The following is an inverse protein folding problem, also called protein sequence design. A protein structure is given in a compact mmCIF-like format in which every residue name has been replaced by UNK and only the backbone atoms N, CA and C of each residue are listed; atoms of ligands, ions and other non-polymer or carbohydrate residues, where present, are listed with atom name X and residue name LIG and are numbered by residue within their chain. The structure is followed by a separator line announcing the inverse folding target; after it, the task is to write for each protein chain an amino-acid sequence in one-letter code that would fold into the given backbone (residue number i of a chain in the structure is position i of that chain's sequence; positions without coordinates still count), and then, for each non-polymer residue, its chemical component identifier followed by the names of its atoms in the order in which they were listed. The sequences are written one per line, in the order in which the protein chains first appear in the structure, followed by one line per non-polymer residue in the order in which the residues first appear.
data_IF_149280869301
#
_entry.id   IF_149280869301
#
_cell.length_a   1.000
_cell.length_b   1.000
_cell.length_c   1.000
_cell.angle_alpha   90.00
_cell.angle_beta   90.00
_cell.angle_gamma   90.00
#
_symmetry.space_group_name_H-M   'P 1'
#
loop_
_entity.id
_entity.type
_entity.pdbx_description
1 polymer ?
#
# COMPACT_ATOMS: atom_id res chain seq x y z
N UNK A 1 -27.66 5.35 -13.96
CA UNK A 1 -26.43 5.56 -14.86
C UNK A 1 -25.48 5.24 -13.71
N UNK A 2 -24.20 4.45 -14.45
CA UNK A 2 -22.73 4.56 -13.46
C UNK A 2 -22.32 5.23 -13.74
N UNK A 3 -21.24 5.74 -13.11
CA UNK A 3 -19.96 6.54 -12.43
C UNK A 3 -19.61 7.07 -13.96
N UNK A 4 -18.92 5.87 -14.78
CA UNK A 4 -18.76 6.13 -16.16
C UNK A 4 -19.59 6.58 -17.41
N UNK A 5 -20.77 5.66 -16.92
CA UNK A 5 -22.10 6.57 -18.18
C UNK A 5 -21.98 8.09 -17.91
N UNK A 6 -22.13 8.58 -17.07
CA UNK A 6 -21.86 10.22 -17.29
C UNK A 6 -20.72 10.74 -18.07
N UNK A 7 -19.92 10.74 -17.19
CA UNK A 7 -18.47 10.45 -18.16
C UNK A 7 -18.10 10.56 -19.87
N UNK A 8 -19.01 9.47 -20.04
CA UNK A 8 -18.83 8.72 -21.54
C UNK A 8 -19.50 10.08 -22.52
N UNK A 9 -21.09 10.65 -21.82
CA UNK A 9 -21.63 11.03 -22.56
C UNK A 9 -21.18 12.58 -22.90
N UNK A 10 -19.57 12.45 -22.07
CA UNK A 10 -19.11 14.14 -22.44
C UNK A 10 -18.18 13.92 -23.17
N UNK A 11 -17.36 12.90 -22.97
CA UNK A 11 -15.80 12.47 -23.97
C UNK A 11 -16.48 12.22 -25.57
N UNK A 12 -17.70 11.69 -25.25
CA UNK A 12 -18.16 11.74 -27.07
C UNK A 12 -18.30 12.80 -27.70
N UNK A 13 -18.67 14.40 -27.13
CA UNK A 13 -18.81 15.29 -27.44
C UNK A 13 -16.97 16.38 -27.88
N UNK A 14 -16.46 15.71 -27.60
CA UNK A 14 -15.04 16.43 -27.08
C UNK A 14 -13.28 15.65 -27.38
N UNK A 15 -13.92 14.28 -28.09
CA UNK A 15 -12.84 12.99 -28.28
C UNK A 15 -11.73 13.55 -29.72
N UNK A 16 -12.75 14.41 -30.16
CA UNK A 16 -12.10 15.14 -31.78
C UNK A 16 -11.32 15.84 -31.55
N UNK A 17 -11.41 16.93 -30.26
CA UNK A 17 -10.91 18.17 -30.53
C UNK A 17 -10.18 18.06 -29.71
N UNK A 18 -9.41 16.64 -28.86
CA UNK A 18 -8.38 16.85 -27.46
C UNK A 18 -7.27 16.22 -28.15
N UNK A 19 -7.00 15.65 -29.12
CA UNK A 19 -6.14 14.60 -29.61
C UNK A 19 -5.62 15.67 -30.95
N UNK A 20 -4.21 15.64 -31.29
CA UNK A 20 -3.30 16.32 -32.06
C UNK A 20 -2.66 15.36 -32.53
N UNK A 21 -2.32 15.78 -34.21
CA UNK A 21 -1.38 15.13 -34.73
C UNK A 21 0.05 14.91 -34.56
N UNK A 22 1.03 14.45 -34.35
CA UNK A 22 2.77 13.88 -33.85
C UNK A 22 3.49 14.71 -34.22
N UNK A 23 3.45 15.65 -35.13
CA UNK A 23 3.99 16.66 -35.45
C UNK A 23 3.99 18.27 -35.31
N UNK A 24 2.95 17.97 -34.80
CA UNK A 24 2.51 19.39 -34.27
C UNK A 24 3.33 20.36 -32.72
N UNK A 25 3.49 21.60 -32.57
CA UNK A 25 3.91 22.29 -31.76
C UNK A 25 3.57 22.05 -30.22
N UNK A 26 2.15 21.69 -30.60
CA UNK A 26 1.29 21.34 -29.18
C UNK A 26 1.17 20.08 -28.31
N UNK A 27 2.27 18.64 -29.45
CA UNK A 27 2.47 17.46 -29.16
C UNK A 27 3.80 17.57 -27.88
N UNK A 28 4.74 18.34 -28.71
CA UNK A 28 6.15 18.39 -27.46
C UNK A 28 5.76 19.21 -26.40
N UNK A 29 5.20 20.46 -26.39
CA UNK A 29 4.82 20.59 -25.33
C UNK A 29 4.03 19.72 -24.23
N UNK A 30 3.10 18.83 -24.83
CA UNK A 30 2.86 17.93 -23.97
C UNK A 30 3.80 16.90 -23.45
N UNK A 31 4.41 16.67 -24.45
CA UNK A 31 5.84 15.86 -23.63
C UNK A 31 6.28 16.37 -22.47
N UNK A 32 6.63 17.66 -22.71
CA UNK A 32 7.56 18.58 -21.51
C UNK A 32 6.23 18.51 -20.36
N UNK A 33 5.39 18.91 -20.79
CA UNK A 33 4.05 18.94 -19.45
C UNK A 33 4.13 17.77 -18.44
N UNK A 34 4.42 16.65 -19.27
CA UNK A 34 4.11 15.30 -18.82
C UNK A 34 5.51 15.02 -18.14
N UNK A 35 6.92 15.20 -18.56
CA UNK A 35 8.03 15.18 -17.51
C UNK A 35 8.15 16.13 -16.27
N UNK A 36 7.69 17.19 -16.02
CA UNK A 36 7.39 18.53 -15.13
C UNK A 36 6.22 17.62 -14.24
N UNK A 37 5.03 17.29 -14.66
CA UNK A 37 4.12 16.52 -14.28
C UNK A 37 4.98 15.51 -13.28
N UNK A 38 5.37 14.91 -14.10
CA UNK A 38 6.53 13.77 -13.61
C UNK A 38 7.28 13.69 -12.67
N UNK A 39 7.97 14.70 -12.63
CA UNK A 39 8.63 15.31 -11.53
C UNK A 39 8.23 16.05 -10.43
N UNK A 40 7.33 16.51 -10.27
CA UNK A 40 6.49 17.39 -9.30
C UNK A 40 5.99 16.12 -8.50
N UNK A 41 5.21 15.15 -8.77
CA UNK A 41 4.88 14.05 -8.56
C UNK A 41 6.19 12.79 -7.63
N UNK A 42 7.35 12.96 -8.33
CA UNK A 42 8.48 12.60 -7.68
C UNK A 42 8.98 13.40 -6.44
N UNK A 43 8.96 14.79 -6.24
CA UNK A 43 9.45 15.72 -5.67
C UNK A 43 8.40 15.53 -4.34
N UNK A 44 7.28 15.73 -4.46
CA UNK A 44 6.02 14.83 -3.35
C UNK A 44 6.12 13.73 -2.72
N UNK A 45 7.16 12.96 -3.27
CA UNK A 45 7.01 11.52 -1.88
C UNK A 45 7.84 11.73 -1.12
N UNK A 46 7.31 11.20 0.15
CA UNK A 46 8.32 11.38 1.58
C UNK A 46 9.62 10.28 0.91
N UNK A 47 10.39 11.03 1.18
CA UNK A 47 12.33 10.50 0.97
C UNK A 47 11.82 8.71 1.93
N UNK A 48 11.79 7.67 1.06
CA UNK A 48 12.03 6.77 2.24
C UNK A 48 13.71 6.78 3.11
N UNK A 49 13.10 6.36 4.49
CA UNK A 49 14.31 6.69 5.49
C UNK A 49 15.01 5.42 5.11
N UNK A 50 16.60 5.81 4.69
CA UNK A 50 17.46 4.29 4.67
C UNK A 50 17.14 3.49 5.89
N UNK A 51 16.55 2.02 5.75
CA UNK A 51 16.12 0.96 6.59
C UNK A 51 17.60 0.31 6.96
N UNK A 52 17.83 0.67 8.16
CA UNK A 52 19.44 -0.46 8.34
C UNK A 52 19.13 -1.99 8.53
N UNK A 53 20.21 -2.05 7.32
CA UNK A 53 20.89 -3.23 7.28
C UNK A 53 20.99 -4.10 8.38
N UNK A 54 19.68 -5.20 9.01
CA UNK A 54 19.83 -6.07 9.59
C UNK A 54 20.81 -7.30 9.41
N UNK A 55 21.96 -7.28 10.58
CA UNK A 55 23.23 -7.95 10.36
C UNK A 55 22.37 -9.39 10.65
N UNK A 56 22.49 -9.93 9.68
CA UNK A 56 21.91 -12.11 10.14
C UNK A 56 22.75 -12.81 11.30
N UNK A 57 21.82 -12.14 12.08
CA UNK A 57 22.69 -13.19 13.63
C UNK A 57 21.90 -14.38 13.32
N UNK A 58 22.80 -15.78 12.84
CA UNK A 58 22.59 -17.30 12.71
C UNK A 58 21.53 -17.89 13.94
N UNK A 59 20.57 -18.11 13.62
CA UNK A 59 19.82 -19.53 14.45
C UNK A 59 20.39 -20.18 15.47
N UNK A 60 20.03 -19.52 16.59
CA UNK A 60 20.81 -20.37 17.74
C UNK A 60 19.71 -20.03 18.88
N UNK A 61 18.70 -20.63 19.09
CA UNK A 61 17.99 -20.78 20.40
C UNK A 61 16.47 -21.79 20.27
N UNK A 62 16.66 -22.79 19.29
CA UNK A 62 15.83 -24.03 19.95
C UNK A 62 15.40 -24.63 20.95
N UNK A 63 16.25 -23.74 22.44
CA UNK A 63 16.20 -23.97 23.55
C UNK A 63 15.15 -23.68 24.45
N UNK A 64 14.13 -22.69 24.34
CA UNK A 64 13.24 -22.71 24.94
C UNK A 64 12.02 -23.50 25.17
N UNK A 65 11.99 -24.48 25.26
CA UNK A 65 11.22 -25.46 25.37
C UNK A 65 11.88 -26.30 26.57
N UNK A 66 13.05 -25.91 27.16
CA UNK A 66 13.62 -27.45 28.42
C UNK A 66 13.17 -26.29 29.67
N UNK A 67 12.83 -25.25 30.06
CA UNK A 67 12.57 -25.07 31.56
C UNK A 67 10.72 -25.44 31.50
N UNK A 68 10.44 -26.32 31.44
CA UNK A 68 9.58 -26.84 32.25
C UNK A 68 10.24 -27.75 33.30
N UNK A 69 10.38 -26.64 34.46
CA UNK A 69 10.90 -26.96 36.07
C UNK A 69 10.54 -29.22 36.42
N UNK A 70 11.41 -29.06 36.26
CA UNK A 70 11.79 -30.92 36.07
C UNK A 70 11.31 -31.34 37.87
N UNK A 71 9.98 -30.65 38.24
CA UNK A 71 9.34 -31.21 39.29
C UNK A 71 8.94 -32.84 39.02
N UNK A 72 9.26 -33.76 39.90
CA UNK A 72 8.68 -34.58 39.28
C UNK A 72 7.20 -34.63 39.38
N UNK A 73 6.42 -35.06 38.53
CA UNK A 73 4.73 -34.57 38.79
C UNK A 73 4.16 -35.77 39.96
N UNK A 74 4.30 -35.06 40.97
CA UNK A 74 3.53 -35.37 42.42
C UNK A 74 2.28 -35.87 41.76
N UNK A 75 1.61 -37.07 41.96
CA UNK A 75 0.27 -37.59 41.28
C UNK A 75 -0.78 -36.68 42.49
N UNK A 76 -1.22 -35.91 41.55
CA UNK A 76 -2.37 -35.05 41.82
C UNK A 76 -3.44 -35.75 43.12
N UNK A 77 -3.38 -36.86 42.99
CA UNK A 77 -4.38 -37.73 43.65
C UNK A 77 -3.40 -38.74 44.63
N UNK A 78 -2.43 -38.45 45.38
CA UNK A 78 -1.44 -39.35 46.16
C UNK A 78 -2.19 -38.40 47.25
N UNK A 79 -2.54 -39.39 48.25
CA UNK A 79 -2.97 -38.94 49.56
C UNK A 79 -2.30 -37.72 50.10
N UNK A 80 -3.22 -37.16 51.48
CA UNK A 80 -2.38 -36.22 52.24
C UNK A 80 -1.69 -36.20 53.00
N UNK A 81 -0.28 -36.03 52.63
CA UNK A 81 0.35 -35.13 53.60
C UNK A 81 -0.26 -34.58 54.88
N UNK A 82 0.29 -34.81 56.19
CA UNK A 82 -0.71 -34.14 56.94
C UNK A 82 -0.75 -32.96 57.18
N UNK A 83 -2.15 -32.56 57.70
CA UNK A 83 -1.72 -30.66 57.37
C UNK A 83 -0.53 -29.74 58.13
N UNK A 84 0.16 -30.45 58.75
CA UNK A 84 1.35 -30.08 59.35
C UNK A 84 2.69 -30.37 58.30
N UNK A 85 2.95 -30.98 57.55
CA UNK A 85 3.72 -31.58 56.87
C UNK A 85 3.27 -30.50 55.37
N UNK A 86 2.22 -30.23 54.72
CA UNK A 86 2.13 -29.48 54.06
C UNK A 86 2.14 -28.21 54.03
N UNK A 87 2.32 -27.85 55.33
CA UNK A 87 2.79 -26.18 55.76
C UNK A 87 4.32 -26.37 55.84
N UNK A 88 4.78 -27.11 56.32
CA UNK A 88 6.21 -26.77 56.29
C UNK A 88 6.91 -27.05 54.56
N UNK A 89 6.38 -27.93 54.15
CA UNK A 89 6.40 -28.08 52.83
C UNK A 89 6.62 -26.52 51.53
N UNK A 90 5.26 -26.44 52.03
CA UNK A 90 4.98 -24.63 51.56
C UNK A 90 5.43 -23.80 51.43
N UNK A 91 6.27 -23.66 52.70
CA UNK A 91 7.34 -22.74 53.38
C UNK A 91 8.56 -22.75 52.90
N UNK A 92 9.18 -24.11 52.85
CA UNK A 92 10.36 -24.22 52.20
C UNK A 92 10.11 -24.02 51.06
N UNK A 93 9.36 -24.15 49.78
CA UNK A 93 9.41 -24.00 48.87
C UNK A 93 9.18 -22.49 48.69
N UNK A 94 8.36 -21.60 49.23
CA UNK A 94 8.28 -20.28 49.39
C UNK A 94 9.51 -19.68 49.62
N UNK A 95 10.74 -19.96 50.81
CA UNK A 95 11.69 -19.60 50.87
C UNK A 95 12.90 -19.88 49.90
N UNK A 96 12.80 -20.84 49.02
CA UNK A 96 13.60 -21.34 47.78
C UNK A 96 13.00 -20.71 46.82
N UNK A 97 11.84 -20.55 46.72
CA UNK A 97 11.61 -19.52 45.56
C UNK A 97 11.99 -18.07 46.06
N UNK A 98 11.91 -17.57 47.03
CA UNK A 98 12.26 -16.17 47.40
C UNK A 98 14.18 -15.96 47.31
N UNK A 99 14.45 -17.10 47.94
CA UNK A 99 15.98 -17.07 47.85
C UNK A 99 16.66 -17.27 46.23
N UNK A 100 16.09 -17.48 45.15
CA UNK A 100 16.44 -17.61 43.88
C UNK A 100 15.89 -16.03 43.32
N UNK A 101 17.00 -15.44 43.15
CA UNK A 101 16.31 -13.81 42.41
C UNK A 101 15.82 -14.00 41.42
N UNK A 102 14.84 -13.43 41.59
CA UNK A 102 14.26 -13.40 39.97
C UNK A 102 15.12 -12.85 38.72
N UNK A 103 15.83 -13.70 37.96
CA UNK A 103 16.91 -12.66 37.21
C UNK A 103 15.70 -12.01 36.05
N UNK A 104 16.06 -10.64 36.18
CA UNK A 104 15.28 -9.64 35.72
C UNK A 104 15.50 -9.77 34.18
N UNK A 105 14.32 -10.42 33.71
CA UNK A 105 14.70 -10.83 32.17
C UNK A 105 14.61 -9.72 31.34
N UNK A 106 15.63 -9.23 30.64
CA UNK A 106 15.59 -7.90 30.08
C UNK A 106 14.95 -8.02 29.06
N UNK A 107 13.48 -7.10 29.05
CA UNK A 107 13.14 -6.83 28.21
C UNK A 107 13.24 -6.65 26.72
N UNK A 108 14.49 -7.26 25.78
CA UNK A 108 14.84 -7.09 24.63
C UNK A 108 13.53 -6.13 23.65
N UNK A 109 13.21 -5.10 23.37
CA UNK A 109 12.56 -4.14 22.93
C UNK A 109 11.96 -4.76 21.09
N UNK A 110 10.77 -5.16 21.42
CA UNK A 110 9.96 -5.70 20.97
C UNK A 110 9.96 -4.84 19.60
N UNK A 111 10.20 -5.68 18.38
CA UNK A 111 9.91 -5.00 16.48
C UNK A 111 8.18 -4.57 16.75
N UNK A 112 8.36 -3.55 16.82
CA UNK A 112 6.69 -2.71 16.64
C UNK A 112 5.80 -3.37 15.60
N UNK A 113 6.78 -3.73 14.71
CA UNK A 113 6.16 -4.36 13.13
C UNK A 113 5.74 -5.87 13.29
N UNK A 114 6.32 -6.91 14.75
CA UNK A 114 5.65 -8.10 14.72
C UNK A 114 4.54 -8.28 15.58
N UNK A 115 3.57 -9.19 14.77
CA UNK A 115 2.37 -9.59 15.36
C UNK A 115 2.40 -10.32 16.59
N UNK A 116 1.65 -10.37 16.95
CA UNK A 116 1.15 -11.39 18.33
C UNK A 116 1.09 -13.32 17.75
N UNK A 117 0.62 -13.09 16.33
CA UNK A 117 0.74 -14.30 15.77
C UNK A 117 1.89 -14.96 15.28
N UNK A 118 3.03 -14.48 15.01
CA UNK A 118 4.08 -14.36 14.40
C UNK A 118 4.40 -14.24 13.27
N UNK A 119 3.73 -13.33 12.97
CA UNK A 119 3.54 -12.73 11.17
C UNK A 119 4.03 -10.88 11.55
N UNK A 120 5.21 -11.06 10.49
CA UNK A 120 5.74 -9.45 10.51
C UNK A 120 4.51 -8.77 9.42
N UNK A 121 4.06 -7.56 10.11
CA UNK A 121 2.72 -6.87 9.77
C UNK A 121 3.98 -5.86 7.86
N UNK A 122 3.81 -5.84 7.02
CA UNK A 122 4.09 -5.19 6.10
C UNK A 122 3.76 -3.35 6.22
N UNK A 123 4.37 -2.91 5.87
CA UNK A 123 4.11 -1.18 6.01
C UNK A 123 3.41 -0.85 4.57
N UNK A 124 2.40 -1.06 4.72
CA UNK A 124 1.41 -0.42 3.64
C UNK A 124 1.63 1.14 3.40
N UNK A 125 2.25 1.40 2.51
CA UNK A 125 2.18 3.12 2.28
C UNK A 125 1.00 3.37 1.80
N UNK A 126 0.38 4.81 0.78
CA UNK A 126 -0.29 5.35 0.22
C UNK A 126 -0.08 4.60 -1.14
N UNK A 127 -1.25 3.65 -1.50
CA UNK A 127 -1.10 2.88 -2.48
C UNK A 127 -0.99 3.89 -3.57
N UNK A 128 0.51 3.48 -4.24
CA UNK A 128 0.90 4.27 -5.49
C UNK A 128 -0.11 3.43 -6.66
N UNK A 129 -0.78 4.45 -7.21
CA UNK A 129 -2.17 4.24 -7.77
C UNK A 129 -1.09 4.22 -9.47
N UNK A 130 -0.90 3.19 -10.17
CA UNK A 130 -0.06 2.62 -11.58
C UNK A 130 -0.96 2.72 -12.62
N UNK A 131 -1.41 3.70 -13.43
CA UNK A 131 -2.32 3.58 -14.81
C UNK A 131 -1.50 3.20 -15.88
N UNK A 132 -2.24 1.98 -16.23
CA UNK A 132 -1.46 1.83 -17.53
C UNK A 132 -2.68 1.38 -18.64
N UNK A 133 -2.39 2.14 -20.13
CA UNK A 133 -3.14 1.67 -21.13
C UNK A 133 -2.92 0.63 -21.74
N UNK A 134 -2.28 -0.41 -21.74
CA UNK A 134 -2.10 -1.61 -21.78
C UNK A 134 -1.94 -1.60 -23.68
N UNK A 135 -2.96 -2.38 -24.54
CA UNK A 135 -2.68 -2.64 -25.76
C UNK A 135 -3.13 -1.57 -26.53
N UNK A 136 -3.74 -0.36 -25.63
CA UNK A 136 -3.89 0.84 -26.19
C UNK A 136 -3.15 2.17 -26.71
N UNK A 137 -2.13 1.52 -25.57
CA UNK A 137 -0.67 2.77 -26.13
C UNK A 137 0.04 2.25 -27.33
N UNK A 138 0.06 2.63 -28.14
CA UNK A 138 0.81 2.68 -29.24
C UNK A 138 2.03 3.13 -28.91
N UNK A 139 3.38 2.28 -29.04
CA UNK A 139 4.87 2.71 -29.33
C UNK A 139 5.10 3.96 -30.36
N UNK A 140 4.74 3.48 -31.29
CA UNK A 140 4.58 4.18 -33.21
C UNK A 140 3.50 4.07 -33.64
N UNK A 141 3.39 5.76 -33.98
CA UNK A 141 2.06 5.85 -34.39
C UNK A 141 0.74 6.20 -34.04
N UNK A 142 0.18 6.87 -33.88
CA UNK A 142 -1.11 7.15 -32.96
C UNK A 142 -1.43 9.13 -32.98
N UNK A 143 -2.34 8.78 -32.17
CA UNK A 143 -2.83 10.54 -31.92
C UNK A 143 -2.46 10.81 -30.45
N UNK A 144 -1.27 12.48 -30.14
CA UNK A 144 -1.42 12.46 -29.22
C UNK A 144 -2.07 13.19 -28.52
N UNK A 145 -2.19 12.63 -27.11
CA UNK A 145 -3.48 13.93 -25.81
C UNK A 145 -2.85 14.82 -25.56
N UNK A 146 -3.15 15.68 -25.85
CA UNK A 146 -2.72 17.29 -25.55
C UNK A 146 -3.02 17.68 -23.89
N UNK A 147 -2.31 18.41 -23.98
CA UNK A 147 -2.97 19.14 -22.37
C UNK A 147 -3.99 20.26 -22.21
N UNK A 148 -4.92 20.30 -23.31
CA UNK A 148 -5.85 20.89 -23.48
C UNK A 148 -7.47 21.54 -22.47
N UNK A 149 -7.24 22.86 -22.52
CA UNK A 149 -8.00 23.11 -21.28
C UNK A 149 -9.64 22.31 -21.62
N UNK A 150 -10.31 21.72 -22.43
CA UNK A 150 -11.32 20.70 -22.94
C UNK A 150 -10.89 18.92 -21.61
N UNK A 151 -9.49 18.82 -22.18
CA UNK A 151 -9.17 17.79 -21.05
C UNK A 151 -9.66 17.85 -19.42
N UNK A 152 -8.65 19.18 -19.47
CA UNK A 152 -9.01 19.99 -17.75
C UNK A 152 -10.42 19.80 -17.35
N UNK A 153 -11.30 20.31 -18.15
CA UNK A 153 -12.95 20.47 -17.84
C UNK A 153 -13.38 19.08 -17.67
N UNK A 154 -12.95 18.15 -18.39
CA UNK A 154 -13.76 16.61 -17.72
C UNK A 154 -12.82 15.90 -17.08
N UNK A 155 -11.77 15.92 -17.01
CA UNK A 155 -10.71 15.56 -15.69
C UNK A 155 -11.42 16.43 -14.24
N UNK A 156 -11.62 17.50 -14.03
CA UNK A 156 -12.90 18.38 -13.15
C UNK A 156 -14.21 17.36 -13.17
N UNK A 157 -14.72 17.37 -14.02
CA UNK A 157 -16.14 16.71 -14.24
C UNK A 157 -15.93 15.14 -13.66
N UNK A 158 -14.92 14.56 -13.63
CA UNK A 158 -14.48 12.98 -13.30
C UNK A 158 -14.42 13.42 -11.98
N UNK A 159 -13.40 14.35 -11.53
CA UNK A 159 -13.31 14.48 -10.02
C UNK A 159 -14.84 14.83 -9.19
N UNK A 160 -15.75 15.75 -9.62
CA UNK A 160 -17.63 15.52 -9.00
C UNK A 160 -17.70 14.15 -9.01
N UNK A 161 -17.97 13.69 -10.39
CA UNK A 161 -17.88 11.91 -10.23
C UNK A 161 -17.60 11.10 -9.22
N UNK A 162 -16.28 11.28 -8.61
CA UNK A 162 -15.65 10.75 -8.12
C UNK A 162 -15.91 10.44 -6.26
N UNK A 163 -15.79 11.69 -6.10
CA UNK A 163 -16.43 12.42 -5.18
C UNK A 163 -17.92 11.99 -4.61
N UNK A 164 -18.69 12.06 -5.83
CA UNK A 164 -20.09 11.39 -5.67
C UNK A 164 -20.46 10.38 -4.95
N UNK A 165 -19.15 8.96 -5.74
CA UNK A 165 -18.90 7.77 -5.10
C UNK A 165 -18.66 7.39 -4.10
N UNK A 166 -18.20 8.35 -3.01
CA UNK A 166 -17.98 8.31 -1.78
C UNK A 166 -16.05 8.10 -1.47
N UNK A 167 -15.30 8.67 -2.50
CA UNK A 167 -14.47 8.50 -2.33
C UNK A 167 -13.34 9.78 -1.74
N UNK A 168 -12.56 9.62 -1.20
CA UNK A 168 -11.74 10.60 -0.69
C UNK A 168 -11.14 11.85 -1.19
N UNK A 169 -11.13 13.12 -0.62
CA UNK A 169 -10.68 14.00 -1.72
C UNK A 169 -9.46 13.68 -1.83
N UNK A 170 -9.05 13.34 -1.10
CA UNK A 170 -7.19 12.95 -1.25
C UNK A 170 -6.81 11.45 -1.84
N UNK A 171 -7.61 10.79 -1.97
CA UNK A 171 -7.68 9.51 -3.08
C UNK A 171 -8.28 10.14 -4.62
N UNK A 172 -8.70 11.13 -4.39
CA UNK A 172 -9.61 11.93 -5.80
C UNK A 172 -8.47 12.45 -6.52
N UNK A 173 -7.84 13.34 -5.47
CA UNK A 173 -6.52 14.13 -6.01
C UNK A 173 -4.99 13.49 -6.27
N UNK A 174 -5.13 12.44 -5.91
CA UNK A 174 -4.26 11.12 -6.24
C UNK A 174 -4.51 10.38 -7.59
N UNK A 175 -5.54 10.13 -7.73
CA UNK A 175 -6.30 10.00 -9.38
C UNK A 175 -6.33 10.86 -9.63
N UNK A 176 -6.56 12.08 -10.23
CA UNK A 176 -6.13 12.80 -11.12
C UNK A 176 -5.13 13.21 -11.72
N UNK A 177 -4.21 13.37 -10.13
CA UNK A 177 -3.09 13.95 -10.97
C UNK A 177 -1.96 12.80 -11.75
N UNK A 178 -2.36 11.33 -11.25
CA UNK A 178 -1.86 10.21 -11.70
C UNK A 178 -2.36 10.14 -13.16
N UNK A 179 -3.54 10.48 -13.53
CA UNK A 179 -4.18 10.42 -14.68
C UNK A 179 -3.72 11.58 -16.08
N UNK A 180 -3.80 12.71 -15.36
CA UNK A 180 -3.28 13.98 -16.29
C UNK A 180 -1.74 13.68 -16.65
N UNK A 181 -0.52 13.22 -15.52
CA UNK A 181 0.68 13.03 -16.06
C UNK A 181 1.08 11.74 -17.05
N UNK A 182 -0.51 10.75 -16.92
CA UNK A 182 -0.59 9.49 -17.60
C UNK A 182 -1.13 9.72 -18.90
N UNK A 183 -1.76 10.86 -18.79
CA UNK A 183 -2.82 10.97 -20.68
C UNK A 183 -2.06 12.04 -20.88
N UNK A 184 -1.22 13.07 -20.55
CA UNK A 184 -0.97 14.47 -21.14
C UNK A 184 0.62 13.39 -22.30
N UNK A 185 0.53 13.65 -23.27
CA UNK A 185 2.04 13.04 -24.12
C UNK A 185 1.70 11.52 -23.98
N UNK A 186 0.45 10.63 -24.03
CA UNK A 186 0.58 9.65 -24.69
C UNK A 186 0.01 9.26 -25.90
N UNK A 187 0.54 8.16 -26.66
CA UNK A 187 -0.08 7.76 -27.79
C UNK A 187 -1.13 7.05 -27.38
N UNK A 188 -2.24 7.19 -28.28
CA UNK A 188 -3.17 6.60 -28.09
C UNK A 188 -3.18 5.87 -29.49
N UNK A 189 -3.33 4.96 -29.97
CA UNK A 189 -3.98 4.09 -30.30
C UNK A 189 -5.34 4.45 -31.16
N UNK A 190 -5.79 4.72 -32.76
CA UNK A 190 -6.25 4.85 -33.33
C UNK A 190 -7.88 3.89 -33.59
N UNK A 191 -7.56 2.59 -33.05
CA UNK A 191 -8.08 1.67 -33.17
C UNK A 191 -9.72 1.75 -31.94
N UNK A 192 -9.15 1.94 -30.64
CA UNK A 192 -10.18 2.15 -29.72
C UNK A 192 -10.65 3.89 -29.39
N UNK A 193 -11.88 4.26 -28.88
CA UNK A 193 -12.26 5.58 -28.60
C UNK A 193 -11.33 5.56 -27.32
N UNK A 194 -11.25 6.79 -27.04
CA UNK A 194 -10.10 7.59 -25.75
C UNK A 194 -11.13 7.23 -24.99
N UNK A 195 -12.74 7.04 -24.69
CA UNK A 195 -13.72 7.48 -23.34
C UNK A 195 -13.70 5.87 -22.86
N UNK A 196 -13.45 4.96 -23.79
CA UNK A 196 -13.10 2.87 -23.52
C UNK A 196 -12.00 3.06 -23.14
N UNK A 197 -10.77 3.89 -23.78
CA UNK A 197 -9.05 3.38 -23.00
C UNK A 197 -8.91 4.00 -21.53
N UNK A 198 -9.64 5.47 -21.40
CA UNK A 198 -9.55 5.92 -20.31
C UNK A 198 -10.33 5.07 -19.23
N UNK A 199 -11.50 4.68 -19.31
CA UNK A 199 -12.27 3.54 -18.97
C UNK A 199 -11.66 2.28 -18.34
N UNK A 200 -11.02 1.61 -18.98
CA UNK A 200 -10.31 0.52 -18.95
C UNK A 200 -8.75 0.84 -18.03
N UNK A 201 -8.20 2.23 -18.35
CA UNK A 201 -7.14 2.24 -17.60
C UNK A 201 -7.67 2.62 -16.01
N UNK A 202 -8.61 3.28 -15.67
CA UNK A 202 -9.47 3.38 -14.51
C UNK A 202 -10.07 2.28 -14.16
N UNK A 203 -10.50 1.77 -14.89
CA UNK A 203 -10.86 0.40 -14.24
C UNK A 203 -9.65 -0.97 -13.69
N UNK A 204 -8.84 -1.00 -14.59
CA UNK A 204 -7.67 -1.37 -14.28
C UNK A 204 -6.83 -0.98 -13.41
N UNK A 205 -6.54 0.19 -12.67
CA UNK A 205 -5.93 1.16 -11.43
C UNK A 205 -6.64 0.69 -10.51
N UNK A 206 -8.19 0.83 -10.64
CA UNK A 206 -8.32 0.68 -8.81
C UNK A 206 -9.29 -0.73 -8.52
N UNK A 207 -8.48 -1.96 -9.54
CA UNK A 207 -9.21 -3.15 -8.55
C UNK A 207 -7.96 -4.02 -8.81
#
# INVERSE_FOLDING_TARGET
MGLFDRFKKHFKKSAEEITVEEDSVEAEQALEERRELIESLEDSKPTPSPIPQTVETQAETGEQWDDFDEEPAVDPFAKPLERKERKKAKRASSVEKAAKAPERRERTPKDRMESTTGRKLVASGPAKIEIDFGDSASPTGGRVISGSEKLNRIMEELEEELLSADMAQSAVEEVSSTLKATLIGSRISTRKKLEVVIEEALTNALL
#
